data_IF_547335434058
#
_entry.id   IF_547335434058
#
_cell.length_a   1.000
_cell.length_b   1.000
_cell.length_c   1.000
_cell.angle_alpha   90.00
_cell.angle_beta   90.00
_cell.angle_gamma   90.00
#
_symmetry.space_group_name_H-M   'P 1'
#
loop_
_entity.id
_entity.type
_entity.pdbx_description
1 polymer ?
#
# COMPACT_ATOMS: atom_id res chain seq x y z
N UNK A 1 -11.92 -55.47 -42.93
CA UNK A 1 -12.38 -54.28 -42.18
C UNK A 1 -12.49 -54.45 -40.68
N UNK A 2 -12.02 -53.62 -39.95
CA UNK A 2 -11.47 -53.61 -38.32
C UNK A 2 -12.62 -54.08 -37.71
N UNK A 3 -11.84 -54.60 -36.24
CA UNK A 3 -12.50 -54.68 -34.69
C UNK A 3 -12.31 -53.41 -34.36
N UNK A 4 -13.57 -53.16 -33.53
CA UNK A 4 -13.41 -53.15 -31.95
C UNK A 4 -14.16 -52.33 -31.22
N UNK A 5 -14.12 -53.33 -29.77
CA UNK A 5 -15.33 -53.14 -28.49
C UNK A 5 -15.48 -52.19 -27.89
N UNK A 6 -16.91 -52.74 -27.77
CA UNK A 6 -16.88 -51.72 -26.02
C UNK A 6 -17.11 -52.57 -24.89
N UNK A 7 -15.95 -51.66 -24.15
CA UNK A 7 -16.10 -51.48 -22.69
C UNK A 7 -14.98 -50.75 -21.96
N UNK A 8 -15.31 -50.41 -20.86
CA UNK A 8 -14.19 -49.87 -19.38
C UNK A 8 -14.03 -48.40 -19.89
N UNK A 9 -14.57 -48.01 -18.40
CA UNK A 9 -14.17 -46.60 -18.30
C UNK A 9 -14.59 -46.24 -16.80
N UNK A 10 -14.66 -46.79 -15.72
CA UNK A 10 -14.07 -46.60 -14.43
C UNK A 10 -15.16 -45.58 -13.98
N UNK A 11 -16.15 -46.15 -12.90
CA UNK A 11 -16.78 -45.11 -11.90
C UNK A 11 -15.31 -44.52 -10.72
N UNK A 12 -15.44 -43.62 -10.22
CA UNK A 12 -14.95 -42.71 -9.00
C UNK A 12 -14.39 -41.49 -9.39
N UNK A 13 -15.73 -40.45 -8.79
CA UNK A 13 -14.87 -39.28 -8.56
C UNK A 13 -16.15 -38.39 -8.08
N UNK A 14 -17.42 -38.67 -7.79
CA UNK A 14 -18.64 -37.93 -7.37
C UNK A 14 -18.93 -37.97 -5.87
N UNK A 15 -18.89 -37.31 -5.35
CA UNK A 15 -19.25 -37.11 -4.22
C UNK A 15 -21.12 -36.58 -4.08
N UNK A 16 -21.92 -37.01 -3.35
CA UNK A 16 -23.00 -37.29 -3.13
C UNK A 16 -23.81 -35.89 -3.44
N UNK A 17 -23.23 -34.61 -3.53
CA UNK A 17 -23.33 -33.27 -3.32
C UNK A 17 -23.16 -32.48 -4.62
N UNK A 18 -22.97 -33.07 -5.91
CA UNK A 18 -22.66 -32.35 -7.30
C UNK A 18 -21.59 -31.35 -7.37
N UNK A 19 -20.73 -30.99 -6.13
CA UNK A 19 -20.12 -29.89 -6.12
C UNK A 19 -18.69 -30.42 -6.27
N UNK A 20 -18.13 -29.38 -7.21
CA UNK A 20 -16.88 -29.21 -7.75
C UNK A 20 -15.52 -29.26 -6.38
N UNK A 21 -15.00 -30.22 -5.97
CA UNK A 21 -13.89 -30.00 -5.23
C UNK A 21 -12.78 -29.18 -5.81
N UNK A 22 -12.50 -28.00 -5.53
CA UNK A 22 -11.30 -27.08 -5.32
C UNK A 22 -9.99 -27.30 -5.07
N UNK A 23 -9.19 -27.86 -5.97
CA UNK A 23 -7.96 -28.21 -5.49
C UNK A 23 -6.82 -26.93 -4.76
N UNK A 24 -7.11 -27.09 -3.39
CA UNK A 24 -5.83 -26.38 -3.01
C UNK A 24 -4.76 -25.99 -3.15
N UNK A 25 -3.80 -25.39 -3.85
CA UNK A 25 -2.69 -25.59 -4.24
C UNK A 25 -2.32 -24.55 -3.04
N UNK A 26 -0.67 -25.56 -2.66
CA UNK A 26 0.11 -24.95 -1.43
C UNK A 26 0.82 -24.27 -1.45
N UNK A 27 0.97 -22.84 -1.51
CA UNK A 27 2.28 -22.17 -1.91
C UNK A 27 3.94 -22.48 -1.53
N UNK A 28 4.61 -22.30 -2.29
CA UNK A 28 5.84 -22.42 -2.05
C UNK A 28 6.70 -21.60 -1.35
N UNK A 29 7.13 -21.97 -0.06
CA UNK A 29 8.11 -20.73 0.62
C UNK A 29 9.53 -20.41 -0.11
N UNK A 30 9.58 -19.43 -0.66
CA UNK A 30 10.94 -19.20 -0.55
C UNK A 30 11.92 -17.72 0.48
N UNK A 31 12.67 -17.93 0.98
CA UNK A 31 13.71 -17.45 1.93
C UNK A 31 14.43 -17.07 0.74
N UNK A 32 14.66 -16.04 0.62
CA UNK A 32 16.51 -15.38 0.07
C UNK A 32 16.63 -14.08 1.06
N UNK A 33 17.91 -13.73 1.38
CA UNK A 33 18.61 -13.23 2.45
C UNK A 33 19.17 -11.86 1.40
N UNK A 34 19.16 -11.10 2.59
CA UNK A 34 20.65 -9.94 2.51
C UNK A 34 21.47 -10.16 1.26
N UNK A 35 21.05 -8.20 1.06
CA UNK A 35 22.70 -7.27 1.07
C UNK A 35 21.96 -6.08 0.23
N UNK A 36 22.00 -5.16 0.96
CA UNK A 36 22.27 -3.63 0.75
C UNK A 36 22.76 -2.87 1.62
N UNK A 37 24.10 -2.53 1.14
CA UNK A 37 25.33 -1.77 1.72
C UNK A 37 24.93 -0.44 1.70
N UNK A 38 25.14 0.13 3.04
CA UNK A 38 24.95 1.14 3.50
C UNK A 38 25.84 2.25 1.97
N UNK A 39 25.66 3.81 2.45
CA UNK A 39 25.97 5.13 1.85
C UNK A 39 25.28 5.66 1.43
N UNK A 40 24.93 7.31 2.15
CA UNK A 40 25.51 8.28 2.96
C UNK A 40 24.64 9.35 3.31
N UNK A 41 24.55 10.34 4.27
CA UNK A 41 24.33 11.08 5.08
C UNK A 41 23.87 12.42 3.68
N UNK A 42 23.44 13.45 4.18
CA UNK A 42 23.43 14.36 4.93
C UNK A 42 22.40 15.50 5.24
N UNK A 43 22.63 16.46 6.10
CA UNK A 43 21.78 17.76 6.83
C UNK A 43 20.14 17.74 6.84
N UNK A 44 19.94 17.33 8.53
CA UNK A 44 19.84 18.94 8.87
C UNK A 44 19.52 20.24 8.37
N UNK A 45 17.63 20.47 9.30
CA UNK A 45 17.68 21.68 10.30
C UNK A 45 17.44 22.89 9.25
N UNK A 46 16.05 23.59 9.63
CA UNK A 46 16.03 24.93 9.95
C UNK A 46 14.51 25.10 10.69
N UNK A 47 14.51 26.05 11.64
CA UNK A 47 14.20 26.36 12.73
C UNK A 47 12.36 26.90 12.77
N UNK A 48 11.59 26.78 13.67
CA UNK A 48 10.48 27.72 13.71
C UNK A 48 10.31 27.86 15.22
N UNK A 49 10.24 28.96 16.14
CA UNK A 49 9.78 29.01 17.33
C UNK A 49 8.46 28.48 17.91
N UNK A 50 7.95 27.52 17.77
CA UNK A 50 6.25 27.30 18.96
C UNK A 50 6.30 26.22 19.04
N UNK A 51 6.09 25.80 20.73
CA UNK A 51 6.49 24.59 21.38
C UNK A 51 5.31 23.75 20.94
N UNK A 52 5.29 23.09 20.12
CA UNK A 52 5.02 21.61 19.58
C UNK A 52 6.01 20.59 19.96
N UNK A 53 5.38 19.17 21.04
CA UNK A 53 6.11 18.16 21.29
C UNK A 53 6.58 17.57 19.88
N UNK A 54 8.04 17.66 20.48
CA UNK A 54 8.52 16.69 19.22
C UNK A 54 7.95 15.58 18.10
N UNK A 55 7.08 15.82 17.26
CA UNK A 55 6.33 14.67 16.58
C UNK A 55 7.42 14.53 15.19
N UNK A 56 8.70 13.59 15.56
CA UNK A 56 9.61 13.27 14.37
C UNK A 56 8.27 12.97 13.65
N UNK A 57 8.23 13.60 12.09
CA UNK A 57 8.08 13.63 11.24
C UNK A 57 8.89 12.43 10.17
N UNK A 58 7.92 11.27 9.57
CA UNK A 58 8.97 10.19 8.72
C UNK A 58 8.44 10.28 7.31
N UNK A 59 9.48 9.99 6.81
CA UNK A 59 9.21 9.75 5.22
C UNK A 59 8.64 8.77 4.95
N UNK A 60 7.52 8.74 4.12
CA UNK A 60 6.73 7.46 3.40
C UNK A 60 7.31 6.97 2.75
N UNK A 61 7.35 4.96 2.50
CA UNK A 61 7.71 4.81 1.03
C UNK A 61 6.69 4.71 0.49
N UNK A 62 7.25 4.81 -1.33
CA UNK A 62 6.51 4.91 -2.73
C UNK A 62 6.60 6.55 -2.80
N UNK A 63 5.76 6.59 -4.04
CA UNK A 63 4.72 7.99 -4.37
C UNK A 63 3.32 8.08 -4.29
N UNK A 64 2.62 8.82 -4.32
CA UNK A 64 1.46 9.39 -4.14
C UNK A 64 0.18 10.19 -5.27
N UNK A 65 -0.63 10.01 -5.51
CA UNK A 65 -1.84 10.08 -6.45
C UNK A 65 -3.06 10.49 -5.43
N UNK A 66 -3.66 12.23 -5.09
CA UNK A 66 -4.74 12.06 -4.40
C UNK A 66 -6.01 12.67 -5.10
N UNK A 67 -7.11 11.93 -4.90
CA UNK A 67 -8.37 12.52 -5.17
C UNK A 67 -9.24 13.01 -4.51
N UNK A 68 -9.66 14.37 -4.37
CA UNK A 68 -10.76 14.21 -2.85
C UNK A 68 -9.91 14.09 -2.24
N UNK A 69 -10.76 12.97 -1.22
CA UNK A 69 -10.30 12.50 0.15
C UNK A 69 -10.03 11.38 0.01
N UNK A 70 -9.64 10.96 -1.22
CA UNK A 70 -8.95 9.07 -1.18
C UNK A 70 -7.52 9.84 -1.32
N UNK A 71 -6.70 9.35 -1.09
CA UNK A 71 -5.06 9.13 -1.43
C UNK A 71 -4.83 7.23 -2.29
N UNK A 72 -3.97 7.57 -2.75
CA UNK A 72 -3.60 6.28 -4.19
C UNK A 72 -2.31 5.93 -3.79
N UNK A 73 -1.35 4.78 -3.36
CA UNK A 73 -0.07 5.04 -3.45
C UNK A 73 0.56 3.98 -4.44
N UNK A 74 2.17 4.00 -5.01
CA UNK A 74 2.39 3.53 -6.14
C UNK A 74 4.07 3.25 -5.20
N UNK A 75 4.05 2.05 -5.26
CA UNK A 75 5.03 1.03 -4.07
C UNK A 75 5.40 1.79 -2.95
N UNK A 76 3.87 1.85 -2.55
CA UNK A 76 3.73 2.44 -0.99
C UNK A 76 3.56 0.93 -0.18
N UNK A 77 3.45 1.25 1.44
CA UNK A 77 2.98 0.63 2.20
C UNK A 77 2.40 0.66 3.50
N UNK A 78 0.81 1.14 2.99
CA UNK A 78 0.68 1.43 4.02
C UNK A 78 0.11 1.05 4.81
N UNK A 79 -0.28 -0.15 4.91
CA UNK A 79 -0.94 -1.24 6.38
C UNK A 79 0.23 -1.06 7.26
N UNK A 80 1.57 -0.87 6.90
CA UNK A 80 2.79 -1.54 7.40
C UNK A 80 3.36 -0.17 8.15
N UNK A 81 3.47 0.87 7.37
CA UNK A 81 3.87 2.42 7.99
C UNK A 81 2.87 3.03 8.43
N UNK A 82 1.25 3.44 8.06
CA UNK A 82 0.29 4.11 8.74
C UNK A 82 -0.84 3.41 9.63
N UNK A 83 -1.33 4.30 9.96
CA UNK A 83 -2.60 3.53 11.27
C UNK A 83 -3.37 4.89 10.74
N UNK A 84 -4.63 4.45 11.68
CA UNK A 84 -5.76 5.43 11.48
C UNK A 84 -5.59 6.13 13.01
N UNK A 85 -5.87 8.12 12.46
CA UNK A 85 -5.11 8.62 13.39
C UNK A 85 -4.41 9.48 13.67
N UNK A 86 -3.15 8.80 12.58
CA UNK A 86 -2.08 9.67 12.25
C UNK A 86 -2.17 10.63 10.99
N UNK A 87 -1.09 12.01 10.65
CA UNK A 87 -1.29 12.55 10.30
C UNK A 87 -0.69 12.32 9.02
N UNK A 88 -1.11 12.90 7.64
CA UNK A 88 -0.55 12.68 6.42
C UNK A 88 -0.61 14.11 5.92
N UNK A 89 0.79 13.55 5.55
CA UNK A 89 1.53 15.28 4.96
C UNK A 89 2.05 15.28 3.67
N UNK A 90 1.85 16.13 2.95
CA UNK A 90 1.71 16.24 1.53
C UNK A 90 2.08 18.28 1.39
N UNK A 91 3.36 17.77 0.09
CA UNK A 91 3.92 19.52 -0.45
C UNK A 91 2.98 19.67 -1.28
N UNK A 92 2.21 21.17 -1.21
CA UNK A 92 1.21 21.64 -2.44
C UNK A 92 2.85 22.07 -3.29
N UNK A 93 2.46 21.80 -4.55
CA UNK A 93 3.56 21.57 -5.84
C UNK A 93 3.84 23.31 -6.25
N UNK A 94 2.07 23.73 -6.30
CA UNK A 94 2.17 25.31 -6.61
C UNK A 94 2.76 26.28 -5.52
N UNK A 95 2.46 26.22 -4.63
CA UNK A 95 2.72 26.87 -3.12
C UNK A 95 3.77 26.61 -2.37
N UNK A 96 4.22 25.31 -2.72
CA UNK A 96 5.47 24.66 -1.50
C UNK A 96 5.03 24.77 -0.32
N UNK A 97 4.04 24.79 0.41
CA UNK A 97 3.26 24.65 1.71
C UNK A 97 3.25 22.97 2.05
N UNK A 98 3.47 22.63 2.83
CA UNK A 98 3.36 21.28 3.87
C UNK A 98 1.74 21.30 4.30
N UNK A 99 0.73 20.46 3.34
CA UNK A 99 -0.50 20.39 3.83
C UNK A 99 -0.91 19.02 4.59
N UNK A 100 -1.42 19.43 5.56
CA UNK A 100 -1.34 18.00 6.66
C UNK A 100 -2.82 17.36 7.11
N UNK A 101 -3.09 16.14 6.67
CA UNK A 101 -4.45 15.92 6.89
C UNK A 101 -4.67 14.33 7.66
N UNK A 102 -5.88 14.17 8.54
CA UNK A 102 -5.56 12.94 9.27
C UNK A 102 -6.02 11.43 8.67
N UNK A 103 -5.56 10.74 9.01
CA UNK A 103 -5.99 9.37 8.15
C UNK A 103 -7.39 8.77 8.89
N UNK A 104 -8.44 8.52 8.11
CA UNK A 104 -9.53 7.93 8.47
C UNK A 104 -9.48 6.51 8.69
N UNK A 105 -9.13 5.59 7.58
CA UNK A 105 -8.89 4.89 6.91
C UNK A 105 -8.18 4.16 6.33
N UNK A 106 -7.15 3.32 6.17
CA UNK A 106 -6.47 2.33 5.23
C UNK A 106 -7.02 1.11 4.31
N UNK A 107 -7.05 1.14 3.53
CA UNK A 107 -8.20 -0.02 2.86
C UNK A 107 -7.04 -0.84 2.15
N UNK A 108 -5.89 -0.38 1.56
CA UNK A 108 -5.28 -1.63 1.43
C UNK A 108 -3.07 -0.96 1.09
N UNK A 109 -2.65 -1.38 0.91
CA UNK A 109 -0.87 -0.72 1.17
C UNK A 109 -0.89 0.34 -0.12
N UNK A 110 -1.75 0.28 -1.09
CA UNK A 110 -2.07 1.53 -1.77
C UNK A 110 -3.12 2.52 -1.80
N UNK A 111 -4.23 2.27 -1.03
CA UNK A 111 -5.54 3.24 -0.65
C UNK A 111 -5.52 3.45 0.18
N UNK A 112 -5.54 4.62 0.84
CA UNK A 112 -6.42 5.19 1.99
C UNK A 112 -7.43 6.26 2.41
N UNK A 113 -7.90 6.58 3.34
CA UNK A 113 -9.13 8.07 3.06
C UNK A 113 -8.27 8.70 3.87
N UNK A 114 -8.64 10.23 3.94
CA UNK A 114 -8.45 11.37 4.93
C UNK A 114 -9.27 11.95 4.79
N UNK A 115 -9.19 12.86 6.15
CA UNK A 115 -10.20 14.17 6.68
C UNK A 115 -10.79 14.97 5.93
N UNK A 116 -10.46 15.26 4.90
CA UNK A 116 -10.49 16.45 3.99
C UNK A 116 -9.46 16.36 3.14
N UNK A 117 -10.10 16.89 1.95
CA UNK A 117 -9.56 16.91 0.38
C UNK A 117 -8.01 17.63 0.55
N UNK A 118 -6.91 17.60 -0.42
CA UNK A 118 -6.02 18.65 -0.46
C UNK A 118 -6.23 19.82 -1.43
N UNK A 119 -5.55 21.13 -0.83
CA UNK A 119 -6.12 21.98 -1.92
C UNK A 119 -5.89 22.60 -3.10
N UNK A 120 -5.07 21.59 -3.47
CA UNK A 120 -4.35 21.43 -4.89
C UNK A 120 -5.02 20.36 -5.53
N UNK A 121 -4.81 20.29 -6.68
CA UNK A 121 -4.98 19.24 -7.63
C UNK A 121 -3.82 18.42 -7.88
N UNK A 122 -3.80 17.00 -7.95
CA UNK A 122 -3.29 15.76 -8.22
C UNK A 122 -2.83 16.01 -9.78
N UNK A 123 -1.85 16.46 -9.73
CA UNK A 123 -0.75 16.81 -11.51
C UNK A 123 -0.33 15.74 -11.61
N UNK A 124 -0.60 14.89 -13.05
CA UNK A 124 0.25 13.54 -13.43
C UNK A 124 1.23 13.30 -12.77
N UNK A 125 1.95 14.26 -11.82
CA UNK A 125 2.72 13.77 -11.33
C UNK A 125 3.47 13.32 -10.12
N UNK A 126 3.64 12.06 -9.46
CA UNK A 126 3.91 10.97 -8.14
C UNK A 126 4.19 11.72 -6.83
N UNK A 127 3.70 12.29 -6.17
CA UNK A 127 3.99 12.72 -5.05
C UNK A 127 5.05 12.17 -3.93
N UNK A 128 6.18 12.62 -3.23
CA UNK A 128 5.94 11.59 -2.12
C UNK A 128 5.37 12.31 -0.57
N UNK A 129 5.34 11.10 0.12
CA UNK A 129 4.75 11.97 0.99
C UNK A 129 5.61 11.88 2.75
N UNK A 130 5.03 12.64 3.52
CA UNK A 130 5.40 12.25 5.15
C UNK A 130 4.52 11.66 5.87
N UNK A 131 4.34 11.61 7.11
CA UNK A 131 3.50 10.96 8.11
C UNK A 131 4.45 11.10 9.64
N UNK A 132 3.04 11.77 10.74
CA UNK A 132 2.82 11.78 11.64
C UNK A 132 2.69 10.60 12.46
N UNK A 133 2.96 9.75 13.73
CA UNK A 133 2.63 8.80 14.43
C UNK A 133 1.61 9.39 14.99
N UNK A 134 0.40 8.84 15.33
CA UNK A 134 -0.15 9.89 16.93
C UNK A 134 0.12 9.17 18.14
#
# INVERSE_FOLDING_TARGET
MGLTFKNGGKASDYDATGKKKKKKKSHKKSKESSKHTQETSTASSSSGPGGQADMSQKRGTGSVFHSSTIVTGQDTRFLSELSQGDAFILKNPATNKDEMRVIRFITSDSSLAISSAFSFACSSSSSSFKYVKA
#
